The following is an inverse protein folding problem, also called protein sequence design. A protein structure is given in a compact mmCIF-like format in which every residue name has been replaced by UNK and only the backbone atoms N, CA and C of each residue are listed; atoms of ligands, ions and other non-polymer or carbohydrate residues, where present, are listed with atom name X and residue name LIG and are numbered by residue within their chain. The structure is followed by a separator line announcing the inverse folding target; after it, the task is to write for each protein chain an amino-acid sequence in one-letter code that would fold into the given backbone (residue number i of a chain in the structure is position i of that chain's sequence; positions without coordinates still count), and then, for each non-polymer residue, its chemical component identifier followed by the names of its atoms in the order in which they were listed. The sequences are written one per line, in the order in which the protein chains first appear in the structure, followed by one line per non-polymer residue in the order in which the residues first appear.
data_IF_521100532781
#
_entry.id   IF_521100532781
#
_cell.length_a   1.000
_cell.length_b   1.000
_cell.length_c   1.000
_cell.angle_alpha   90.00
_cell.angle_beta   90.00
_cell.angle_gamma   90.00
#
_symmetry.space_group_name_H-M   'P 1'
#
loop_
_entity.id
_entity.type
_entity.pdbx_description
1 polymer ?
#
# COMPACT_ATOMS: atom_id res chain seq x y z
N UNK A 1 -1.91 -18.53 3.50
CA UNK A 1 -1.35 -17.66 3.11
C UNK A 1 -2.37 -16.45 2.49
N UNK A 2 -3.09 -16.55 1.62
CA UNK A 2 -4.14 -15.65 1.61
C UNK A 2 -5.30 -14.90 2.19
N UNK A 3 -5.55 -15.43 3.95
CA UNK A 3 -5.86 -15.04 4.92
C UNK A 3 -4.41 -14.58 5.78
N UNK A 4 -4.14 -13.49 6.56
CA UNK A 4 -3.00 -13.41 6.85
C UNK A 4 -3.77 -13.03 8.32
N UNK A 5 -2.62 -13.06 9.46
CA UNK A 5 -3.29 -13.23 10.76
C UNK A 5 -3.26 -11.84 11.21
N UNK A 6 -2.54 -10.52 11.16
CA UNK A 6 -2.69 -9.39 11.47
C UNK A 6 -4.42 -8.90 11.24
N UNK A 7 -4.70 -8.34 9.58
CA UNK A 7 -5.80 -7.99 9.39
C UNK A 7 -7.01 -8.51 8.04
N UNK A 8 -6.18 -10.08 7.79
CA UNK A 8 -6.60 -10.84 7.05
C UNK A 8 -6.31 -10.61 5.45
N UNK A 9 -5.43 -9.94 5.39
CA UNK A 9 -4.95 -9.42 4.41
C UNK A 9 -3.95 -10.69 3.84
N UNK A 10 -3.66 -10.93 2.59
CA UNK A 10 -2.25 -11.60 1.78
C UNK A 10 -0.85 -11.67 2.78
N UNK A 11 -0.96 -12.80 3.51
CA UNK A 11 0.99 -12.38 3.64
C UNK A 11 2.08 -12.87 2.04
N UNK A 12 2.52 -11.75 1.87
CA UNK A 12 3.84 -11.91 1.07
C UNK A 12 4.89 -11.46 1.32
N UNK A 13 5.66 -12.15 0.33
CA UNK A 13 7.40 -11.84 0.77
C UNK A 13 8.30 -12.56 1.67
N UNK A 14 7.56 -13.57 2.10
CA UNK A 14 8.21 -15.01 2.80
C UNK A 14 8.80 -15.87 2.41
N UNK A 15 9.72 -16.14 2.90
CA UNK A 15 10.18 -17.67 2.37
C UNK A 15 10.16 -18.74 4.03
N UNK A 16 9.74 -19.99 3.04
CA UNK A 16 9.36 -20.69 4.36
C UNK A 16 10.27 -22.63 3.98
N UNK A 17 10.37 -22.40 4.77
CA UNK A 17 11.64 -24.24 4.88
C UNK A 17 10.94 -25.07 5.69
N UNK A 18 10.29 -26.31 5.06
CA UNK A 18 10.02 -27.10 6.39
C UNK A 18 11.54 -28.40 6.15
N UNK A 19 11.94 -28.24 7.88
CA UNK A 19 13.24 -28.72 7.63
C UNK A 19 13.26 -29.99 8.94
N UNK A 20 12.16 -30.19 9.11
CA UNK A 20 12.05 -31.26 10.14
C UNK A 20 10.29 -31.82 10.04
N UNK A 21 9.91 -32.73 10.09
CA UNK A 21 8.85 -33.75 10.36
C UNK A 21 8.80 -34.93 10.91
N UNK A 22 7.69 -35.44 11.14
CA UNK A 22 7.23 -37.09 11.49
C UNK A 22 5.95 -37.33 10.74
N UNK A 23 5.48 -38.42 10.61
CA UNK A 23 4.58 -38.88 9.60
C UNK A 23 3.99 -40.42 10.59
N UNK A 24 2.51 -40.60 10.45
CA UNK A 24 2.10 -42.30 10.99
C UNK A 24 1.07 -42.56 9.75
N UNK A 25 1.76 -43.78 9.43
CA UNK A 25 1.40 -44.13 7.67
C UNK A 25 0.17 -44.52 7.72
N UNK A 26 -0.89 -44.80 8.53
CA UNK A 26 -2.40 -45.27 8.68
C UNK A 26 -3.15 -43.66 8.72
N UNK A 27 -2.40 -43.10 9.56
CA UNK A 27 -3.36 -41.88 10.06
C UNK A 27 -2.87 -40.23 9.41
N UNK A 28 -1.99 -40.70 8.39
CA UNK A 28 -1.32 -39.38 7.72
C UNK A 28 -1.94 -39.42 6.49
N UNK A 29 -2.77 -38.28 6.19
CA UNK A 29 -3.21 -37.80 5.08
C UNK A 29 -2.53 -35.97 4.39
N UNK A 30 -2.85 -36.24 3.22
CA UNK A 30 -2.47 -35.09 2.62
C UNK A 30 -3.26 -33.58 3.34
N UNK A 31 -4.82 -34.10 3.39
CA UNK A 31 -5.62 -32.96 4.09
C UNK A 31 -4.89 -32.79 5.51
N UNK A 32 -4.18 -33.63 6.63
CA UNK A 32 -3.87 -33.93 7.63
C UNK A 32 -2.46 -32.89 7.31
N UNK A 33 -1.46 -32.78 6.39
CA UNK A 33 -0.64 -32.19 6.77
C UNK A 33 -0.53 -30.48 6.02
N UNK A 34 -2.23 -30.29 5.07
CA UNK A 34 -2.69 -29.27 4.81
C UNK A 34 -2.80 -28.58 6.11
N UNK A 35 -3.96 -28.94 7.26
CA UNK A 35 -3.95 -28.58 8.29
C UNK A 35 -2.66 -28.09 9.18
N UNK A 36 -1.88 -29.32 9.01
CA UNK A 36 -0.51 -29.02 9.99
C UNK A 36 0.13 -27.91 9.85
N UNK A 37 0.39 -28.12 8.26
CA UNK A 37 0.96 -26.93 7.56
C UNK A 37 0.72 -25.38 7.68
N UNK A 38 -0.76 -25.12 7.72
CA UNK A 38 -1.94 -24.22 8.22
C UNK A 38 -1.33 -23.45 9.20
N UNK A 39 -1.43 -24.25 10.56
CA UNK A 39 -1.14 -24.33 12.41
C UNK A 39 -0.22 -23.90 12.08
N UNK A 40 1.05 -24.41 11.59
CA UNK A 40 2.56 -23.91 11.67
C UNK A 40 2.44 -22.86 11.07
N UNK A 41 1.81 -22.08 9.92
CA UNK A 41 2.35 -20.72 9.32
C UNK A 41 1.93 -20.10 10.41
N UNK A 42 0.42 -20.16 10.88
CA UNK A 42 -0.55 -18.92 11.99
C UNK A 42 0.53 -19.12 12.92
N UNK A 43 1.14 -20.03 13.87
CA UNK A 43 1.93 -19.81 14.84
C UNK A 43 3.00 -19.12 14.57
N UNK A 44 3.66 -19.17 13.26
CA UNK A 44 4.88 -18.48 13.39
C UNK A 44 5.16 -16.71 12.71
N UNK A 45 3.77 -16.93 12.17
CA UNK A 45 3.23 -15.36 11.45
C UNK A 45 3.11 -14.76 12.86
N UNK A 46 2.73 -15.01 13.95
CA UNK A 46 2.90 -14.17 15.01
C UNK A 46 3.67 -14.24 15.99
N UNK A 47 4.53 -14.57 15.67
CA UNK A 47 6.41 -14.48 16.24
C UNK A 47 7.18 -13.70 14.84
N UNK A 48 6.51 -13.47 14.10
CA UNK A 48 7.70 -12.91 13.01
C UNK A 48 7.65 -11.79 12.86
N UNK A 49 6.96 -10.42 13.45
CA UNK A 49 6.92 -9.59 13.60
C UNK A 49 6.51 -8.71 11.99
N UNK A 50 4.75 -9.45 12.15
CA UNK A 50 4.55 -8.85 10.92
C UNK A 50 3.84 -7.28 10.69
N UNK A 51 4.29 -6.78 9.76
CA UNK A 51 3.96 -5.55 9.66
C UNK A 51 2.72 -5.10 8.36
N UNK A 52 1.97 -4.45 8.16
CA UNK A 52 1.13 -4.21 6.66
C UNK A 52 1.60 -3.28 6.03
N UNK A 53 1.47 -3.69 4.92
CA UNK A 53 1.94 -2.85 3.90
C UNK A 53 0.68 -2.23 2.35
N UNK A 54 0.90 -1.07 2.53
CA UNK A 54 -0.10 -0.65 1.31
C UNK A 54 0.40 -0.17 -0.03
N UNK A 55 -0.18 -0.35 -0.73
CA UNK A 55 0.49 0.56 -2.18
C UNK A 55 0.91 1.64 -2.12
N UNK A 56 2.03 1.87 -2.69
CA UNK A 56 2.52 3.33 -2.97
C UNK A 56 2.12 3.66 -4.89
N UNK A 57 1.42 4.77 -5.02
CA UNK A 57 1.43 5.00 -6.53
C UNK A 57 2.18 6.14 -7.15
N UNK A 58 2.74 5.93 -7.82
CA UNK A 58 3.58 7.10 -8.45
C UNK A 58 2.81 7.75 -9.30
N UNK A 59 2.66 9.19 -8.94
CA UNK A 59 1.58 10.26 -9.70
C UNK A 59 2.31 11.21 -10.11
N UNK A 60 2.29 11.69 -11.30
CA UNK A 60 2.37 12.90 -11.96
C UNK A 60 1.13 13.81 -12.08
N UNK A 61 1.59 15.06 -11.53
CA UNK A 61 0.38 15.76 -11.81
C UNK A 61 0.83 17.03 -12.22
N UNK A 62 -0.42 17.46 -13.25
CA UNK A 62 0.37 18.78 -13.91
C UNK A 62 -0.76 20.15 -14.06
N UNK A 63 -0.23 21.23 -13.56
CA UNK A 63 -0.85 22.31 -12.83
C UNK A 63 -0.28 23.22 -13.72
N UNK A 64 -1.08 24.53 -13.66
CA UNK A 64 -0.33 25.62 -14.21
C UNK A 64 0.33 26.13 -12.44
N UNK A 65 0.96 27.11 -13.19
CA UNK A 65 2.02 27.66 -11.96
C UNK A 65 1.08 28.47 -10.92
N UNK A 66 -0.37 28.96 -11.56
CA UNK A 66 -0.94 29.62 -10.43
C UNK A 66 -1.72 28.90 -9.58
N UNK A 67 -2.09 27.78 -9.77
CA UNK A 67 -2.65 26.70 -8.51
C UNK A 67 -1.59 25.84 -8.37
N UNK A 68 -0.28 26.07 -8.23
CA UNK A 68 0.89 24.97 -7.79
C UNK A 68 1.10 25.00 -6.07
N UNK A 69 1.11 26.07 -5.42
CA UNK A 69 0.39 25.73 -4.18
C UNK A 69 -0.55 25.16 -3.65
N UNK A 70 -1.14 24.91 -4.64
CA UNK A 70 -2.86 24.47 -3.70
C UNK A 70 -2.75 22.94 -3.85
N UNK A 71 -1.93 22.57 -5.19
CA UNK A 71 -2.16 21.10 -5.28
C UNK A 71 -0.86 20.63 -5.03
N UNK A 72 -0.04 21.17 -4.61
CA UNK A 72 1.25 20.94 -3.75
C UNK A 72 0.94 20.63 -1.97
N UNK A 73 -0.08 21.52 -1.94
CA UNK A 73 -0.52 21.39 -0.40
C UNK A 73 -1.59 20.40 -0.24
N UNK A 74 -2.72 19.37 -1.10
CA UNK A 74 -3.18 19.55 -0.78
C UNK A 74 -2.34 17.86 -0.86
N UNK A 75 -1.50 17.49 -2.11
CA UNK A 75 -1.06 16.41 -1.95
C UNK A 75 0.29 15.81 -0.49
N UNK A 76 0.82 16.87 -0.29
CA UNK A 76 1.40 16.52 1.39
C UNK A 76 0.59 16.28 2.03
N UNK A 77 -1.25 17.00 2.31
CA UNK A 77 -2.18 16.60 3.19
C UNK A 77 -2.17 15.19 3.15
N UNK A 78 -2.14 14.21 1.80
CA UNK A 78 -2.27 13.05 1.46
C UNK A 78 -1.39 12.05 1.61
N UNK A 79 -0.17 12.59 2.26
CA UNK A 79 1.10 11.74 2.69
C UNK A 79 2.18 11.49 1.39
N UNK A 80 1.58 12.41 0.66
CA UNK A 80 2.54 12.29 -0.97
C UNK A 80 4.31 12.66 -0.50
N UNK A 81 5.14 12.17 -1.05
CA UNK A 81 6.56 12.06 -0.88
C UNK A 81 6.57 12.63 -2.63
N UNK A 82 7.40 14.43 -2.46
CA UNK A 82 7.70 15.01 -3.41
C UNK A 82 8.71 14.54 -4.01
N UNK A 83 8.95 13.85 -5.22
CA UNK A 83 10.33 13.53 -5.62
C UNK A 83 10.93 14.30 -6.94
N UNK A 84 10.26 15.35 -7.31
CA UNK A 84 10.50 15.70 -8.34
C UNK A 84 9.37 17.50 -8.53
N UNK A 85 9.90 18.35 -8.98
CA UNK A 85 8.97 19.50 -10.03
C UNK A 85 9.88 19.60 -10.83
N UNK A 86 9.24 19.88 -11.54
CA UNK A 86 9.55 20.15 -13.28
C UNK A 86 8.40 21.08 -13.61
N UNK A 87 9.12 22.18 -14.75
CA UNK A 87 8.35 22.51 -15.65
C UNK A 87 8.64 22.09 -17.55
N UNK A 88 7.25 22.18 -17.83
CA UNK A 88 6.86 21.99 -19.32
C UNK A 88 6.28 23.25 -20.09
N UNK A 89 7.54 24.53 -19.65
CA UNK A 89 7.08 25.75 -20.34
C UNK A 89 6.03 26.31 -20.65
N UNK A 90 5.75 27.65 -20.66
CA UNK A 90 4.19 28.13 -20.72
C UNK A 90 3.36 28.12 -19.72
N UNK A 91 4.16 28.28 -18.23
CA UNK A 91 4.10 28.50 -16.95
C UNK A 91 3.11 27.04 -16.13
N UNK A 92 3.27 26.12 -16.89
CA UNK A 92 2.57 24.62 -16.49
C UNK A 92 4.03 23.79 -15.82
N UNK A 93 3.67 23.32 -14.90
CA UNK A 93 4.19 22.67 -13.52
C UNK A 93 3.91 21.76 -13.36
N UNK A 94 4.71 20.77 -13.50
CA UNK A 94 4.47 18.76 -13.18
C UNK A 94 5.41 18.97 -11.82
N UNK A 95 4.67 17.66 -10.76
CA UNK A 95 4.49 17.24 -9.82
C UNK A 95 5.10 16.11 -9.61
N UNK A 96 6.45 15.42 -10.13
CA UNK A 96 6.43 13.75 -9.54
C UNK A 96 6.28 13.63 -8.05
N UNK A 97 5.57 12.42 -7.54
CA UNK A 97 5.38 12.19 -6.15
C UNK A 97 5.08 10.88 -6.29
N UNK A 98 5.40 10.21 -5.11
CA UNK A 98 4.65 8.89 -5.05
C UNK A 98 3.87 9.20 -2.97
N UNK A 99 2.33 8.73 -3.42
CA UNK A 99 1.46 8.70 -2.85
C UNK A 99 0.81 7.49 -2.60
N UNK A 100 0.31 6.92 -1.08
CA UNK A 100 -0.31 5.77 -0.68
C UNK A 100 -2.08 6.01 -1.56
N UNK A 101 -2.07 4.77 -2.41
CA UNK A 101 -3.24 4.93 -3.13
C UNK A 101 -4.59 4.53 -1.63
N UNK A 102 -4.71 4.77 -0.58
CA UNK A 102 -5.65 4.72 0.02
C UNK A 102 -5.93 6.47 0.24
N UNK A 103 -5.40 7.23 -0.37
CA UNK A 103 -5.03 8.60 -0.14
C UNK A 103 -5.96 9.39 -1.32
N UNK A 104 -6.21 8.82 -2.24
CA UNK A 104 -6.18 8.89 -3.45
C UNK A 104 -7.42 8.64 -4.20
N UNK A 105 -8.31 7.96 -3.74
CA UNK A 105 -10.05 7.93 -3.64
C UNK A 105 -10.55 9.43 -3.63
N UNK A 106 -11.09 9.60 -4.64
CA UNK A 106 -11.72 10.94 -5.37
C UNK A 106 -10.74 12.13 -5.68
N UNK A 107 -9.46 11.65 -5.77
CA UNK A 107 -8.71 12.91 -6.19
C UNK A 107 -8.88 13.68 -7.35
N UNK A 108 -9.41 13.00 -8.38
CA UNK A 108 -9.83 13.28 -9.77
C UNK A 108 -10.83 14.90 -9.86
N UNK A 109 -11.84 14.72 -8.54
CA UNK A 109 -12.58 15.72 -8.07
C UNK A 109 -12.20 16.60 -7.66
N UNK A 110 -11.22 16.05 -6.42
CA UNK A 110 -10.33 17.34 -5.77
C UNK A 110 -9.56 18.29 -6.39
N UNK A 111 -8.85 17.57 -7.43
CA UNK A 111 -7.74 18.07 -8.04
C UNK A 111 -8.43 19.62 -8.86
N UNK A 112 -9.77 18.42 -9.55
CA UNK A 112 -10.33 19.87 -10.86
C UNK A 112 -11.03 20.68 -9.88
N UNK A 113 -11.87 20.50 -8.48
CA UNK A 113 -12.03 21.76 -7.83
C UNK A 113 -10.74 23.14 -7.67
N UNK A 114 -10.03 22.59 -7.26
CA UNK A 114 -8.39 23.26 -6.95
C UNK A 114 -8.43 23.95 -8.02
N UNK A 115 -8.42 23.00 -8.93
CA UNK A 115 -7.81 23.90 -10.43
C UNK A 115 -8.53 24.54 -11.29
N UNK A 116 -9.77 24.54 -10.99
CA UNK A 116 -10.49 25.20 -11.82
C UNK A 116 -10.39 23.97 -13.07
N UNK A 117 -10.62 22.69 -12.83
CA UNK A 117 -10.22 21.85 -14.19
C UNK A 117 -9.16 22.04 -15.08
N UNK A 118 -8.50 22.70 -14.73
CA UNK A 118 -7.16 23.12 -15.30
C UNK A 118 -5.89 22.48 -15.36
N UNK A 119 -5.93 21.48 -14.26
CA UNK A 119 -4.85 20.07 -14.10
C UNK A 119 -5.50 19.06 -14.15
N UNK A 120 -4.58 17.90 -14.18
CA UNK A 120 -4.54 16.86 -14.68
C UNK A 120 -3.34 15.91 -13.75
N UNK A 121 -3.91 14.78 -13.80
CA UNK A 121 -2.90 13.63 -13.13
C UNK A 121 -3.06 12.44 -14.05
N UNK A 122 -1.67 11.52 -13.77
CA UNK A 122 -1.56 10.33 -14.07
C UNK A 122 -0.96 9.49 -12.45
N UNK A 123 -1.85 7.99 -12.75
CA UNK A 123 -1.06 7.47 -11.96
C UNK A 123 -1.16 6.21 -11.99
N UNK A 124 0.20 5.30 -11.73
CA UNK A 124 0.74 3.75 -11.85
C UNK A 124 1.18 3.45 -10.38
N UNK A 125 0.83 1.93 -10.23
CA UNK A 125 1.47 1.18 -8.99
C UNK A 125 2.94 1.13 -9.21
N UNK A 126 3.56 1.66 -8.17
CA UNK A 126 5.11 1.24 -8.38
C UNK A 126 5.41 0.14 -6.91
N UNK A 127 5.24 0.06 -5.74
CA UNK A 127 5.71 -0.78 -4.81
C UNK A 127 4.75 -1.02 -3.52
N UNK A 128 4.92 -1.74 -2.85
CA UNK A 128 4.54 -1.74 -1.46
C UNK A 128 5.48 -1.32 -0.58
N UNK A 129 5.04 -0.42 0.66
CA UNK A 129 5.69 -0.19 1.74
C UNK A 129 4.63 -0.07 2.98
N UNK A 130 5.69 0.23 3.95
CA UNK A 130 5.03 -0.45 5.03
C UNK A 130 4.11 0.91 5.68
N UNK A 131 2.68 0.15 6.14
CA UNK A 131 2.02 1.20 6.48
C UNK A 131 2.28 1.76 8.36
N UNK A 132 1.96 3.31 8.26
CA UNK A 132 2.85 3.75 9.26
C UNK A 132 1.52 3.23 10.63
N UNK A 133 2.66 3.31 11.49
CA UNK A 133 1.78 2.42 13.04
C UNK A 133 0.59 2.97 13.22
N UNK A 134 0.50 4.12 13.42
CA UNK A 134 -0.93 4.59 13.80
C UNK A 134 -1.94 4.33 13.01
N UNK A 135 -1.47 4.39 11.32
CA UNK A 135 -2.63 3.97 10.63
C UNK A 135 -3.29 2.28 10.81
N UNK A 136 -1.95 1.74 10.78
CA UNK A 136 -1.70 0.02 10.88
C UNK A 136 -3.17 -0.27 12.02
N UNK A 137 -2.60 0.12 13.60
CA UNK A 137 -3.56 -0.01 14.46
C UNK A 137 -4.94 0.13 14.09
N UNK A 138 -5.44 1.00 13.16
CA UNK A 138 -6.64 1.67 13.08
C UNK A 138 -7.32 0.26 11.67
N UNK A 139 -6.75 -0.20 11.11
CA UNK A 139 -7.19 -1.41 10.12
C UNK A 139 -7.41 -2.14 11.14
N UNK A 140 -6.24 -2.53 11.99
CA UNK A 140 -6.58 -4.29 12.91
C UNK A 140 -7.41 -3.93 13.78
N UNK A 141 -7.77 -2.94 13.96
CA UNK A 141 -8.76 -2.50 14.46
C UNK A 141 -10.43 -2.70 14.15
N UNK A 142 -9.96 -2.56 13.05
CA UNK A 142 -11.77 -2.49 12.08
C UNK A 142 -11.76 -1.06 11.65
N UNK A 143 -11.49 0.16 12.16
CA UNK A 143 -11.86 1.70 12.40
C UNK A 143 -11.71 2.24 11.31
N UNK A 144 -10.99 1.38 10.18
CA UNK A 144 -10.51 1.90 8.83
C UNK A 144 -10.53 0.99 7.60
#
# INVERSE_FOLDING_TARGET
MEKGVLAGYPLVDMAVAVYDGSYHEVDSSEAAFKIAGSMALQEASKRAGLVLLEPIMKVEAVTPEQFLGEVTGDLNSKRARIEEMGERGLGIKVIDCKVPLSEMFGYVTTLRSLTQGRASFTMEFDHYDEVPGNIAQLIIEGKK
#
